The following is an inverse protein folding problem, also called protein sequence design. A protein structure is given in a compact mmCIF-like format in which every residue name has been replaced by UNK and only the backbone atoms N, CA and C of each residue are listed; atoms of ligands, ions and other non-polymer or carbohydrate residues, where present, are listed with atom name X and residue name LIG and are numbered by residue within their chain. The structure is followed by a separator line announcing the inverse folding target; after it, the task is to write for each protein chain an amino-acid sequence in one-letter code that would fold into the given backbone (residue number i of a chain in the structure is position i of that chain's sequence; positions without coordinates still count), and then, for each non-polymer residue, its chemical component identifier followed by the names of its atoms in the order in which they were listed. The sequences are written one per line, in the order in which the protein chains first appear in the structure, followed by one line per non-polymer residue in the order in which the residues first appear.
data_IF_010851856132
#
_entry.id   IF_010851856132
#
_cell.length_a   1.000
_cell.length_b   1.000
_cell.length_c   1.000
_cell.angle_alpha   90.00
_cell.angle_beta   90.00
_cell.angle_gamma   90.00
#
_symmetry.space_group_name_H-M   'P 1'
#
loop_
_entity.id
_entity.type
_entity.pdbx_description
1 polymer ?
#
# COMPACT_ATOMS: atom_id res chain seq x y z
N UNK A 1 1.92 -7.92 10.75
CA UNK A 1 0.80 -8.93 10.77
C UNK A 1 1.15 -10.10 10.22
N UNK A 2 0.63 -11.46 10.87
CA UNK A 2 1.22 -12.63 10.68
C UNK A 2 0.40 -13.21 9.72
N UNK A 3 0.68 -14.18 9.01
CA UNK A 3 0.38 -14.52 8.06
C UNK A 3 -0.55 -16.18 8.52
N UNK A 4 -2.00 -16.37 7.96
CA UNK A 4 -3.17 -16.90 8.20
C UNK A 4 -2.99 -18.59 8.14
N UNK A 5 -1.61 -18.64 7.70
CA UNK A 5 -1.16 -20.04 7.96
C UNK A 5 -0.49 -19.69 9.28
N UNK A 6 -0.01 -19.35 10.03
CA UNK A 6 0.68 -18.91 11.29
C UNK A 6 0.02 -18.38 12.26
N UNK A 7 -1.04 -17.14 11.91
CA UNK A 7 -2.26 -16.53 12.84
C UNK A 7 -3.33 -17.18 13.23
N UNK A 8 -4.07 -18.41 12.78
CA UNK A 8 -4.76 -19.40 13.07
C UNK A 8 -4.38 -20.12 14.34
N UNK A 9 -3.50 -20.72 13.92
CA UNK A 9 -2.68 -21.83 14.80
C UNK A 9 -2.33 -20.72 16.13
N UNK A 10 -1.62 -20.06 15.60
CA UNK A 10 -0.83 -19.03 17.32
C UNK A 10 -2.21 -18.97 17.81
N UNK A 11 -3.42 -18.15 17.11
CA UNK A 11 -4.45 -17.50 17.91
C UNK A 11 -5.54 -18.60 18.83
N UNK A 12 -5.34 -20.24 18.06
CA UNK A 12 -5.80 -21.35 18.67
C UNK A 12 -4.67 -21.44 19.84
N UNK A 13 -3.49 -21.51 19.75
CA UNK A 13 -3.16 -21.88 20.87
C UNK A 13 -2.87 -20.81 22.03
N UNK A 14 -2.81 -19.95 21.71
CA UNK A 14 -3.43 -18.28 23.04
C UNK A 14 -4.12 -18.70 23.24
N UNK A 15 -5.44 -18.87 22.88
CA UNK A 15 -6.48 -19.10 23.15
C UNK A 15 -6.76 -20.26 24.22
N UNK A 16 -6.12 -21.50 23.77
CA UNK A 16 -6.52 -22.71 24.38
C UNK A 16 -5.59 -22.59 25.69
N UNK A 17 -4.69 -22.24 25.52
CA UNK A 17 -3.59 -21.83 26.73
C UNK A 17 -4.04 -20.92 27.88
N UNK A 18 -4.65 -19.85 27.50
CA UNK A 18 -5.45 -18.77 28.22
C UNK A 18 -6.71 -19.08 28.99
N UNK A 19 -7.33 -19.66 28.27
CA UNK A 19 -9.06 -20.28 28.86
C UNK A 19 -8.88 -21.60 28.85
N UNK A 20 -8.74 -22.17 29.93
CA UNK A 20 -8.76 -23.67 29.95
C UNK A 20 -10.16 -23.84 29.91
N UNK A 21 -10.50 -25.45 29.30
CA UNK A 21 -12.12 -25.39 30.04
C UNK A 21 -12.14 -26.28 30.72
N UNK A 22 -13.82 -26.14 31.87
CA UNK A 22 -13.51 -26.47 32.67
C UNK A 22 -15.05 -27.35 32.50
N UNK A 23 -14.77 -28.62 32.99
CA UNK A 23 -15.82 -29.58 32.39
C UNK A 23 -16.78 -30.18 34.04
N UNK A 24 -17.46 -30.40 34.24
CA UNK A 24 -18.00 -31.10 35.39
C UNK A 24 -18.09 -32.51 35.57
N UNK A 25 -16.47 -33.01 36.60
CA UNK A 25 -17.11 -34.67 36.55
C UNK A 25 -18.63 -35.34 36.94
N UNK A 26 -18.93 -36.66 36.93
CA UNK A 26 -20.36 -37.03 37.78
C UNK A 26 -19.85 -37.26 39.40
N UNK A 27 -18.59 -36.83 39.71
CA UNK A 27 -18.39 -36.49 41.38
C UNK A 27 -19.07 -35.71 41.62
N UNK A 28 -19.59 -35.04 42.56
CA UNK A 28 -20.24 -33.91 43.27
C UNK A 28 -18.72 -32.88 43.85
N UNK A 29 -18.84 -31.72 43.58
CA UNK A 29 -17.73 -30.61 43.87
C UNK A 29 -16.31 -31.41 43.16
N UNK A 30 -16.31 -32.21 42.54
CA UNK A 30 -15.01 -32.32 41.25
C UNK A 30 -15.30 -32.06 39.95
N UNK A 31 -14.31 -31.21 39.56
CA UNK A 31 -13.42 -30.07 38.51
C UNK A 31 -12.52 -30.65 37.42
N UNK A 32 -13.22 -31.24 36.35
CA UNK A 32 -12.16 -31.49 35.45
C UNK A 32 -11.40 -30.52 34.65
N UNK A 33 -9.94 -30.06 34.54
CA UNK A 33 -9.99 -28.83 34.12
C UNK A 33 -8.96 -29.33 33.15
N UNK A 34 -9.58 -29.41 31.59
CA UNK A 34 -8.63 -29.26 30.28
C UNK A 34 -7.64 -28.11 29.48
N UNK A 35 -6.73 -28.57 29.40
CA UNK A 35 -5.87 -27.34 29.08
C UNK A 35 -5.21 -27.65 27.88
N UNK A 36 -4.59 -26.76 27.02
CA UNK A 36 -4.35 -27.07 25.89
C UNK A 36 -3.48 -28.24 24.57
N UNK A 37 -4.07 -28.79 23.68
CA UNK A 37 -3.73 -29.76 22.83
C UNK A 37 -1.70 -30.06 22.79
N UNK A 38 -1.32 -30.47 22.84
CA UNK A 38 0.25 -30.85 22.56
C UNK A 38 0.21 -30.65 20.76
N UNK A 39 -1.16 -30.59 20.11
CA UNK A 39 -1.06 -30.73 18.93
C UNK A 39 -1.23 -29.11 18.57
N UNK A 40 -1.97 -28.30 18.83
CA UNK A 40 -2.35 -27.22 18.93
C UNK A 40 -1.22 -26.31 18.92
N UNK A 41 -0.04 -26.26 20.44
CA UNK A 41 0.85 -25.93 20.31
C UNK A 41 1.78 -26.43 19.02
N UNK A 42 2.09 -27.09 18.53
CA UNK A 42 3.00 -28.03 17.74
C UNK A 42 2.42 -27.30 16.35
N UNK A 43 1.31 -27.24 16.19
CA UNK A 43 0.82 -26.37 14.91
C UNK A 43 1.18 -24.64 15.02
N UNK A 44 1.03 -24.53 15.99
CA UNK A 44 1.97 -22.76 16.35
C UNK A 44 3.07 -22.95 16.06
N UNK A 45 4.11 -23.49 16.46
CA UNK A 45 5.73 -24.08 15.99
C UNK A 45 5.53 -24.20 14.57
N UNK A 46 5.08 -25.26 14.18
CA UNK A 46 5.23 -25.06 12.75
C UNK A 46 4.68 -24.29 11.54
N UNK A 47 3.75 -23.54 12.16
CA UNK A 47 3.28 -22.38 11.14
C UNK A 47 4.01 -20.81 11.61
N UNK A 48 4.46 -21.03 12.59
CA UNK A 48 4.96 -19.45 12.81
C UNK A 48 6.53 -19.51 13.37
N UNK A 49 7.29 -21.17 13.49
CA UNK A 49 8.52 -20.74 13.59
C UNK A 49 9.68 -19.96 12.68
N UNK A 50 9.21 -20.35 11.89
CA UNK A 50 10.02 -19.26 10.15
C UNK A 50 10.03 -18.06 10.24
N UNK A 51 8.85 -17.50 10.14
CA UNK A 51 8.17 -16.33 10.73
C UNK A 51 8.69 -14.84 11.71
N UNK A 52 9.09 -15.91 13.29
CA UNK A 52 9.14 -15.63 14.23
C UNK A 52 10.41 -15.12 14.45
N UNK A 53 11.46 -16.34 13.87
CA UNK A 53 12.97 -16.69 13.65
C UNK A 53 13.39 -15.52 12.68
N UNK A 54 12.73 -15.41 11.48
CA UNK A 54 13.35 -14.34 10.20
C UNK A 54 13.13 -13.02 11.28
N UNK A 55 12.00 -12.64 11.99
CA UNK A 55 11.23 -11.27 12.70
C UNK A 55 12.62 -10.83 13.69
N UNK A 56 13.72 -11.83 13.98
CA UNK A 56 14.37 -11.91 15.26
C UNK A 56 13.72 -12.42 16.94
N UNK A 57 13.02 -12.80 16.57
CA UNK A 57 11.89 -12.89 17.59
C UNK A 57 11.63 -14.21 18.38
N UNK A 58 12.81 -15.36 17.76
CA UNK A 58 12.63 -16.75 18.28
C UNK A 58 12.51 -17.20 19.58
N UNK A 59 12.42 -16.28 20.81
CA UNK A 59 11.94 -16.08 22.30
C UNK A 59 10.92 -16.24 22.12
N UNK A 60 9.93 -15.87 20.85
CA UNK A 60 8.20 -16.18 21.03
C UNK A 60 7.51 -17.01 20.47
N UNK A 61 9.22 -17.95 20.00
CA UNK A 61 8.14 -19.01 19.86
C UNK A 61 7.68 -20.32 21.00
N UNK A 62 6.41 -20.81 20.81
CA UNK A 62 5.89 -21.51 22.01
C UNK A 62 6.80 -23.00 21.94
N UNK A 63 7.26 -23.23 23.39
CA UNK A 63 8.35 -24.51 23.39
C UNK A 63 6.92 -25.84 24.27
N UNK A 64 6.77 -26.35 22.93
CA UNK A 64 5.79 -27.60 23.42
C UNK A 64 5.99 -29.07 24.30
N UNK A 65 7.75 -28.49 24.47
CA UNK A 65 8.03 -29.54 25.75
C UNK A 65 8.09 -29.09 27.20
N UNK A 66 7.89 -27.90 27.03
CA UNK A 66 7.76 -27.58 28.46
C UNK A 66 6.32 -27.03 29.36
N UNK A 67 6.36 -26.98 30.57
CA UNK A 67 5.27 -26.50 31.06
C UNK A 67 4.89 -25.49 30.69
N UNK A 68 3.10 -25.19 30.42
CA UNK A 68 2.74 -23.68 30.26
C UNK A 68 2.85 -22.90 30.69
N UNK A 69 3.33 -21.71 30.44
CA UNK A 69 3.63 -20.33 30.87
C UNK A 69 2.77 -19.64 32.12
N UNK A 70 2.85 -19.58 32.86
CA UNK A 70 1.96 -18.83 34.29
C UNK A 70 1.04 -20.21 34.90
N UNK A 71 1.06 -21.42 34.73
CA UNK A 71 0.92 -22.62 34.84
C UNK A 71 1.33 -23.29 36.81
N UNK A 72 2.08 -22.93 36.85
CA UNK A 72 3.27 -23.36 38.11
C UNK A 72 2.35 -22.28 39.45
N UNK A 73 1.23 -21.94 39.72
CA UNK A 73 0.80 -21.31 40.45
C UNK A 73 -0.51 -22.44 40.83
N UNK A 74 -1.13 -23.75 39.87
CA UNK A 74 -1.93 -24.43 40.23
C UNK A 74 -0.91 -25.91 40.52
N UNK A 75 0.08 -26.13 40.18
CA UNK A 75 0.92 -27.40 40.13
C UNK A 75 2.45 -26.75 40.33
N UNK A 76 3.31 -27.58 41.33
CA UNK A 76 4.80 -26.67 41.67
C UNK A 76 5.28 -27.26 40.36
N UNK A 77 4.68 -28.46 39.52
CA UNK A 77 5.74 -28.61 38.44
C UNK A 77 5.54 -28.17 37.18
N UNK A 78 4.23 -27.22 37.28
CA UNK A 78 3.13 -26.35 35.98
C UNK A 78 2.39 -27.91 35.47
N UNK A 79 1.86 -26.93 34.01
CA UNK A 79 0.63 -27.64 33.83
C UNK A 79 1.11 -28.40 32.28
N UNK A 80 1.60 -29.40 32.21
CA UNK A 80 1.95 -29.37 30.08
C UNK A 80 0.53 -30.14 29.94
N UNK A 81 1.33 -29.97 27.71
CA UNK A 81 0.28 -29.87 27.22
C UNK A 81 -0.19 -31.14 27.36
N UNK A 82 -1.68 -31.33 27.15
CA UNK A 82 -2.65 -32.93 27.10
C UNK A 82 -2.59 -33.50 26.00
N UNK A 83 -2.36 -34.70 25.42
CA UNK A 83 -2.86 -35.25 24.26
C UNK A 83 -4.14 -35.17 24.00
N UNK A 84 -4.36 -35.63 22.83
CA UNK A 84 -4.94 -34.90 21.75
C UNK A 84 -6.27 -35.86 22.10
N UNK A 85 -7.62 -35.52 22.40
CA UNK A 85 -8.48 -35.99 23.04
C UNK A 85 -9.29 -35.83 24.55
N UNK A 86 -8.12 -35.39 25.25
CA UNK A 86 -8.11 -35.06 26.72
C UNK A 86 -8.04 -33.63 27.04
N UNK A 87 -7.77 -32.95 25.89
CA UNK A 87 -7.35 -31.52 25.98
C UNK A 87 -8.61 -30.67 25.62
N UNK A 88 -8.39 -29.21 25.83
CA UNK A 88 -8.97 -28.12 25.47
C UNK A 88 -8.61 -28.05 23.82
N UNK A 89 -9.48 -27.72 22.81
CA UNK A 89 -9.12 -27.20 21.54
C UNK A 89 -10.06 -26.26 21.48
N UNK A 90 -9.89 -24.91 21.20
CA UNK A 90 -10.65 -23.73 21.21
C UNK A 90 -10.22 -23.08 19.37
N UNK A 91 -10.86 -23.79 18.74
CA UNK A 91 -10.86 -23.27 17.27
C UNK A 91 -11.12 -22.00 17.00
N UNK A 92 -10.40 -21.21 16.05
CA UNK A 92 -11.12 -19.94 15.93
C UNK A 92 -12.71 -19.94 15.51
N UNK A 93 -13.60 -18.82 16.10
CA UNK A 93 -14.67 -19.62 15.03
C UNK A 93 -14.54 -19.21 13.66
N UNK A 94 -14.45 -19.86 12.62
CA UNK A 94 -14.59 -20.02 11.41
C UNK A 94 -16.22 -19.43 11.52
N UNK A 95 -16.24 -18.82 10.79
CA UNK A 95 -17.91 -17.98 10.97
C UNK A 95 -18.78 -18.74 9.99
N UNK A 96 -19.20 -19.61 10.40
CA UNK A 96 -19.99 -21.47 10.09
C UNK A 96 -20.13 -22.12 11.23
N UNK A 97 -21.13 -21.80 11.85
CA UNK A 97 -21.72 -22.46 12.89
C UNK A 97 -21.00 -22.73 14.40
N UNK A 98 -21.43 -22.35 15.30
CA UNK A 98 -20.93 -23.08 16.95
C UNK A 98 -21.78 -24.67 16.50
N UNK A 99 -21.37 -26.04 17.48
CA UNK A 99 -21.31 -27.08 17.65
C UNK A 99 -22.28 -27.44 18.52
N UNK A 100 -23.67 -27.54 18.39
CA UNK A 100 -24.32 -28.45 19.04
C UNK A 100 -25.45 -27.49 20.01
N UNK A 101 -26.73 -27.18 20.07
CA UNK A 101 -27.87 -27.65 19.54
C UNK A 101 -29.21 -27.29 19.42
N UNK A 102 -29.54 -26.81 18.64
CA UNK A 102 -30.78 -25.86 18.42
C UNK A 102 -31.48 -25.98 17.37
N UNK A 103 -32.26 -26.79 16.99
CA UNK A 103 -33.07 -27.18 15.67
C UNK A 103 -34.36 -25.66 15.96
N UNK A 104 -34.07 -25.06 15.06
CA UNK A 104 -35.00 -23.66 14.74
C UNK A 104 -34.25 -22.21 14.64
N UNK A 105 -34.27 -21.55 13.25
CA UNK A 105 -33.57 -20.61 13.26
C UNK A 105 -33.03 -20.26 11.55
N UNK A 106 -34.15 -19.86 10.72
CA UNK A 106 -33.82 -19.97 9.90
C UNK A 106 -32.13 -19.16 9.17
N UNK A 107 -31.89 -18.90 7.95
CA UNK A 107 -30.66 -18.26 7.97
C UNK A 107 -31.27 -16.64 7.11
N UNK A 108 -30.62 -15.77 8.35
CA UNK A 108 -30.06 -14.30 7.19
C UNK A 108 -28.57 -14.61 7.92
N UNK A 109 -27.82 -14.65 7.45
CA UNK A 109 -26.00 -14.44 7.16
C UNK A 109 -25.84 -13.31 5.98
N UNK A 110 -26.82 -12.68 6.19
CA UNK A 110 -26.60 -11.34 5.43
C UNK A 110 -26.82 -9.86 6.30
N UNK A 111 -25.84 -9.97 7.05
CA UNK A 111 -26.06 -8.61 7.40
C UNK A 111 -24.43 -8.53 8.77
N UNK A 112 -23.87 -9.03 9.07
CA UNK A 112 -22.34 -8.95 9.66
C UNK A 112 -21.50 -8.42 8.74
N UNK A 113 -21.80 -7.18 8.80
CA UNK A 113 -20.45 -5.76 8.20
C UNK A 113 -19.62 -6.29 8.69
N UNK A 114 -18.26 -6.95 8.04
CA UNK A 114 -16.98 -6.65 8.19
C UNK A 114 -16.89 -5.48 8.34
N UNK A 115 -16.99 -4.82 9.73
CA UNK A 115 -16.13 -3.81 10.04
C UNK A 115 -14.96 -3.77 9.84
N UNK A 116 -14.03 -3.01 8.70
CA UNK A 116 -12.64 -2.92 8.44
C UNK A 116 -11.90 -1.12 9.57
N UNK A 117 -11.08 -1.07 10.40
CA UNK A 117 -11.01 -0.16 10.73
C UNK A 117 -10.29 0.62 9.73
N UNK A 118 -10.46 1.86 9.93
CA UNK A 118 -10.57 2.85 9.22
C UNK A 118 -8.94 3.56 9.07
N UNK A 119 -8.78 3.06 7.94
CA UNK A 119 -9.12 3.64 6.46
C UNK A 119 -8.74 2.37 5.93
N UNK A 120 -9.06 1.09 5.86
CA UNK A 120 -9.34 0.15 5.15
C UNK A 120 -11.37 -0.30 4.94
N UNK A 121 -11.46 -0.61 3.87
CA UNK A 121 -12.77 -0.76 3.31
C UNK A 121 -12.71 -2.19 3.22
N UNK A 122 -14.47 -2.58 3.21
CA UNK A 122 -14.52 -4.07 3.18
C UNK A 122 -14.00 -4.23 1.47
N UNK A 123 -13.81 -5.12 1.20
CA UNK A 123 -14.16 -5.92 -0.22
C UNK A 123 -15.14 -6.45 -0.41
N UNK A 124 -15.99 -5.39 -1.37
CA UNK A 124 -17.51 -5.87 -1.70
C UNK A 124 -17.30 -7.63 -2.82
N UNK A 125 -16.26 -7.87 -3.22
CA UNK A 125 -15.89 -9.40 -4.02
C UNK A 125 -15.59 -10.48 -2.96
N UNK A 126 -15.06 -10.04 -1.68
CA UNK A 126 -14.94 -11.45 -1.10
C UNK A 126 -16.16 -12.13 -0.69
N UNK A 127 -16.79 -12.54 -1.29
CA UNK A 127 -17.81 -13.52 -0.56
C UNK A 127 -17.66 -14.90 -0.58
N UNK A 128 -18.49 -15.75 -0.21
CA UNK A 128 -18.12 -17.10 0.28
C UNK A 128 -17.81 -17.62 -0.74
N UNK A 129 -16.53 -18.15 -1.22
CA UNK A 129 -15.69 -18.27 -1.99
C UNK A 129 -15.61 -17.81 -3.20
N UNK A 130 -15.62 -16.21 -3.18
CA UNK A 130 -15.14 -14.81 -3.61
C UNK A 130 -13.18 -15.35 -3.86
N UNK A 131 -12.36 -15.11 -4.98
CA UNK A 131 -11.05 -14.60 -4.84
C UNK A 131 -11.01 -13.39 -4.70
N UNK A 132 -10.39 -12.88 -3.88
CA UNK A 132 -10.24 -11.52 -3.61
C UNK A 132 -9.42 -10.62 -4.72
N UNK A 133 -10.34 -9.20 -4.59
CA UNK A 133 -10.19 -8.51 -5.92
C UNK A 133 -8.16 -8.18 -6.26
N UNK A 134 -7.47 -8.19 -5.35
CA UNK A 134 -6.24 -7.87 -5.42
C UNK A 134 -5.51 -8.30 -4.14
N UNK A 135 -4.95 -9.43 -4.29
CA UNK A 135 -4.36 -10.04 -3.04
C UNK A 135 -3.09 -9.54 -2.45
N UNK A 136 -2.39 -8.37 -3.23
CA UNK A 136 -1.64 -7.66 -2.14
C UNK A 136 -2.16 -6.68 -1.98
N UNK A 137 -3.38 -5.88 -2.04
CA UNK A 137 -4.00 -4.69 -1.47
C UNK A 137 -5.12 -5.07 -0.35
N UNK A 138 -5.59 -6.14 -0.67
CA UNK A 138 -6.66 -6.50 0.47
C UNK A 138 -6.44 -8.09 0.77
N UNK A 139 -6.88 -7.58 2.10
CA UNK A 139 -6.61 -9.03 2.81
C UNK A 139 -7.76 -9.09 4.07
N UNK A 140 -8.18 -10.45 4.52
CA UNK A 140 -9.12 -10.57 5.10
C UNK A 140 -10.46 -9.64 5.02
N UNK A 141 -10.66 -9.85 4.18
CA UNK A 141 -12.21 -8.79 3.25
C UNK A 141 -12.14 -7.32 3.66
N UNK A 142 -10.68 -7.09 3.74
CA UNK A 142 -10.50 -5.58 4.37
C UNK A 142 -9.63 -4.95 3.07
N UNK A 143 -9.52 -4.08 1.90
CA UNK A 143 -8.70 -3.49 0.99
C UNK A 143 -8.54 -2.34 1.61
N UNK A 144 -7.00 -2.01 1.42
CA UNK A 144 -6.61 -0.53 1.10
C UNK A 144 -6.95 0.42 -0.12
N UNK A 145 -7.85 1.04 0.01
CA UNK A 145 -8.69 2.31 -0.86
C UNK A 145 -7.38 2.55 -1.92
N UNK A 146 -7.72 2.70 -3.20
CA UNK A 146 -6.69 2.77 -4.03
C UNK A 146 -7.07 4.48 -4.25
N UNK A 147 -6.06 5.23 -4.49
CA UNK A 147 -4.33 4.60 -4.69
C UNK A 147 -4.24 4.73 -3.30
N UNK A 148 -3.42 3.54 -2.50
CA UNK A 148 -2.73 3.72 -1.77
C UNK A 148 -1.64 4.42 -0.77
N UNK A 149 -1.55 5.74 -1.83
CA UNK A 149 -0.82 6.79 -1.43
C UNK A 149 -1.52 7.77 -0.91
N UNK A 150 -2.81 7.69 -0.84
CA UNK A 150 -3.69 8.53 -0.24
C UNK A 150 -3.80 8.25 1.45
N UNK A 151 -3.78 6.86 1.80
CA UNK A 151 -3.38 6.57 3.31
C UNK A 151 -2.66 6.62 3.75
N UNK A 152 -1.11 7.43 2.98
CA UNK A 152 0.19 7.41 3.75
C UNK A 152 0.16 9.27 4.51
N UNK A 153 -0.36 9.95 3.98
CA UNK A 153 -0.57 11.84 3.65
C UNK A 153 -1.61 11.82 4.84
N UNK A 154 -1.71 13.19 4.99
CA UNK A 154 -3.06 13.94 6.19
C UNK A 154 -4.23 13.87 5.22
N UNK A 155 -5.56 13.98 5.45
CA UNK A 155 -6.23 14.03 4.90
C UNK A 155 -6.54 15.36 3.92
N UNK A 156 -6.69 15.33 2.80
CA UNK A 156 -6.84 16.96 2.23
C UNK A 156 -5.57 16.99 1.80
N UNK A 157 -4.52 16.62 2.11
CA UNK A 157 -3.31 17.31 1.81
C UNK A 157 -2.57 16.84 -0.07
N UNK A 158 -3.23 15.65 -0.39
CA UNK A 158 -2.59 15.04 -1.68
C UNK A 158 -3.71 15.61 -2.45
N UNK A 159 -5.02 16.25 -2.38
CA UNK A 159 -5.85 16.97 -3.33
C UNK A 159 -5.26 18.65 -3.47
N UNK A 160 -4.91 19.16 -2.19
CA UNK A 160 -4.35 20.45 -2.67
C UNK A 160 -3.21 20.35 -3.08
N UNK A 161 -2.36 19.34 -2.91
CA UNK A 161 -1.29 18.76 -3.46
C UNK A 161 -1.27 18.97 -5.27
N UNK A 162 -2.34 17.97 -5.48
CA UNK A 162 -2.97 17.86 -7.09
C UNK A 162 -3.21 19.35 -7.60
N UNK A 163 -4.09 19.82 -6.47
CA UNK A 163 -4.47 21.22 -7.38
C UNK A 163 -3.57 21.94 -7.66
N UNK A 164 -2.75 22.53 -6.57
CA UNK A 164 -2.19 22.94 -6.52
C UNK A 164 -0.76 22.71 -8.30
N UNK A 165 -0.22 21.60 -8.38
CA UNK A 165 0.15 20.99 -9.32
C UNK A 165 -0.44 21.56 -10.50
N UNK A 166 -1.33 20.68 -10.74
CA UNK A 166 -2.40 21.17 -11.60
C UNK A 166 -2.82 23.04 -12.41
N UNK A 167 -2.93 23.55 -11.10
CA UNK A 167 -2.80 24.78 -11.57
C UNK A 167 -1.44 25.86 -11.64
N UNK A 168 -0.69 25.32 -11.57
CA UNK A 168 0.85 25.50 -11.77
C UNK A 168 1.23 25.27 -13.42
N UNK A 169 0.68 24.07 -13.95
CA UNK A 169 0.55 23.50 -14.82
C UNK A 169 0.17 24.36 -16.29
N UNK A 170 -1.47 24.77 -15.41
CA UNK A 170 -2.16 25.90 -16.63
C UNK A 170 -1.51 27.36 -16.55
N UNK A 171 -1.46 27.34 -15.79
CA UNK A 171 -0.24 28.64 -15.62
C UNK A 171 0.68 28.66 -16.83
N UNK A 172 2.06 27.56 -16.44
CA UNK A 172 2.87 27.40 -17.23
C UNK A 172 2.51 27.16 -18.59
N UNK A 173 1.36 26.80 -19.04
CA UNK A 173 0.43 26.63 -20.00
C UNK A 173 0.12 28.07 -20.78
N UNK A 174 -0.03 28.44 -20.27
CA UNK A 174 -0.60 29.89 -20.93
C UNK A 174 -0.15 31.10 -20.87
N UNK A 175 1.24 30.63 -20.17
CA UNK A 175 2.63 31.93 -20.16
C UNK A 175 3.70 31.17 -21.55
N UNK A 176 3.85 29.81 -21.69
CA UNK A 176 4.32 29.54 -22.68
C UNK A 176 3.76 29.60 -24.38
N UNK A 177 2.00 30.12 -24.37
CA UNK A 177 1.72 30.07 -25.50
C UNK A 177 1.52 31.94 -25.75
N UNK A 178 1.36 32.52 -24.77
CA UNK A 178 1.81 33.92 -24.80
C UNK A 178 2.80 34.39 -25.24
N UNK A 179 3.83 33.75 -24.67
CA UNK A 179 5.08 33.79 -25.48
C UNK A 179 5.80 33.36 -27.34
N UNK A 180 5.40 32.03 -27.16
CA UNK A 180 5.03 31.56 -28.41
C UNK A 180 4.22 32.36 -29.66
N UNK A 181 2.96 33.08 -29.16
CA UNK A 181 2.34 34.25 -29.76
C UNK A 181 3.25 35.55 -29.83
N UNK A 182 3.96 36.19 -28.92
CA UNK A 182 4.64 37.51 -29.23
C UNK A 182 5.76 37.12 -30.18
N UNK A 183 6.32 35.31 -29.99
CA UNK A 183 7.59 35.89 -31.08
C UNK A 183 7.30 35.32 -32.44
N UNK A 184 5.97 35.02 -32.78
CA UNK A 184 5.54 34.73 -33.66
C UNK A 184 5.22 36.37 -34.33
N UNK A 185 4.40 37.02 -33.82
CA UNK A 185 4.45 38.64 -34.14
C UNK A 185 5.77 39.86 -33.95
N UNK A 186 6.79 39.31 -34.13
CA UNK A 186 7.94 40.30 -34.06
C UNK A 186 8.79 39.27 -34.62
N UNK A 187 8.96 39.50 -36.16
CA UNK A 187 9.63 38.70 -37.33
C UNK A 187 11.38 39.63 -36.79
N UNK A 188 11.40 41.05 -36.38
CA UNK A 188 12.27 41.66 -37.06
C UNK A 188 13.49 40.82 -35.74
N UNK A 189 13.68 40.27 -35.13
CA UNK A 189 14.22 39.67 -33.96
C UNK A 189 14.62 38.67 -33.58
N UNK A 190 14.75 37.74 -35.03
CA UNK A 190 14.80 36.38 -35.47
C UNK A 190 16.40 36.25 -35.15
N UNK A 191 17.53 36.89 -34.86
CA UNK A 191 18.88 36.58 -34.70
C UNK A 191 18.99 35.45 -33.57
N UNK A 192 20.03 34.03 -34.09
CA UNK A 192 20.53 33.61 -33.30
C UNK A 192 21.12 34.18 -31.85
N UNK A 193 20.75 34.05 -30.50
CA UNK A 193 20.13 32.69 -30.05
C UNK A 193 19.00 32.41 -29.69
N UNK A 194 17.93 33.46 -30.22
CA UNK A 194 16.41 33.45 -29.72
C UNK A 194 15.80 32.69 -30.56
N UNK A 195 16.06 31.87 -31.59
CA UNK A 195 15.54 31.12 -32.09
C UNK A 195 14.98 29.54 -31.11
N UNK A 196 15.92 29.29 -30.25
CA UNK A 196 15.95 28.43 -29.25
C UNK A 196 14.60 28.48 -28.21
N UNK A 197 14.12 29.80 -27.80
CA UNK A 197 13.09 30.03 -26.73
C UNK A 197 11.75 29.26 -27.42
N UNK A 198 11.54 29.79 -28.90
CA UNK A 198 10.34 29.06 -29.71
C UNK A 198 10.68 27.94 -29.56
N UNK A 199 10.83 27.15 -29.75
CA UNK A 199 11.37 25.60 -29.87
C UNK A 199 11.23 24.98 -28.04
N UNK A 200 11.62 25.99 -27.13
CA UNK A 200 11.05 25.04 -25.49
C UNK A 200 9.97 26.04 -25.38
N UNK A 201 9.41 27.20 -25.71
CA UNK A 201 8.06 27.07 -25.79
C UNK A 201 7.25 26.33 -26.18
N UNK A 202 7.33 26.11 -27.26
CA UNK A 202 6.32 24.79 -28.11
C UNK A 202 6.49 23.62 -27.07
N UNK A 203 7.78 23.18 -27.10
CA UNK A 203 7.56 21.68 -26.30
C UNK A 203 7.18 21.79 -24.87
N UNK A 204 7.24 22.73 -24.34
CA UNK A 204 6.37 23.26 -22.68
C UNK A 204 5.24 22.97 -23.05
N UNK A 205 4.58 23.74 -24.15
CA UNK A 205 3.19 23.81 -23.92
C UNK A 205 2.88 22.52 -24.90
N UNK A 206 3.36 21.91 -25.54
CA UNK A 206 2.72 20.45 -25.74
C UNK A 206 2.91 19.10 -24.78
N UNK A 207 3.99 19.61 -23.96
CA UNK A 207 4.03 19.01 -22.71
C UNK A 207 3.03 19.34 -21.71
N UNK A 208 3.00 20.42 -21.43
CA UNK A 208 1.68 20.83 -20.34
C UNK A 208 0.13 20.15 -20.66
N UNK A 209 -0.01 20.25 -22.32
CA UNK A 209 -0.96 19.75 -22.94
C UNK A 209 -1.46 18.23 -22.81
N UNK A 210 -0.30 17.73 -22.64
CA UNK A 210 -0.28 15.92 -22.66
C UNK A 210 -1.28 15.50 -21.27
N UNK A 211 -0.44 16.41 -20.60
CA UNK A 211 -0.07 15.95 -18.45
C UNK A 211 -1.89 16.68 -17.94
N UNK A 212 -2.41 17.51 -18.76
CA UNK A 212 -4.03 18.02 -18.67
C UNK A 212 -5.01 16.73 -18.74
N UNK A 213 -5.33 16.13 -18.15
CA UNK A 213 -6.32 14.91 -18.56
C UNK A 213 -7.77 15.44 -19.03
N UNK A 214 -8.19 16.63 -18.13
CA UNK A 214 -9.24 17.39 -18.62
C UNK A 214 -9.95 18.41 -19.90
N UNK A 215 -8.82 18.50 -20.32
CA UNK A 215 -9.03 18.87 -21.72
C UNK A 215 -8.81 19.09 -22.94
N UNK A 216 -8.46 17.27 -23.39
CA UNK A 216 -8.86 16.84 -24.58
C UNK A 216 -10.29 16.21 -24.85
N UNK A 217 -11.25 16.01 -23.74
CA UNK A 217 -12.62 15.42 -23.92
C UNK A 217 -13.48 16.73 -24.23
N UNK A 218 -12.94 17.95 -24.32
CA UNK A 218 -14.16 18.91 -24.15
C UNK A 218 -14.00 19.76 -25.81
N UNK A 219 -12.86 19.31 -26.89
CA UNK A 219 -12.71 19.82 -27.73
C UNK A 219 -13.11 18.28 -28.76
N UNK A 220 -14.17 18.02 -28.48
CA UNK A 220 -14.37 16.60 -29.12
C UNK A 220 -14.63 16.71 -30.91
N UNK A 221 -14.22 18.16 -31.62
CA UNK A 221 -14.33 18.31 -32.58
C UNK A 221 -12.66 18.33 -33.65
N UNK A 222 -11.50 18.48 -33.00
CA UNK A 222 -10.54 17.57 -33.57
C UNK A 222 -10.31 16.15 -33.49
N UNK A 223 -10.84 16.13 -34.97
CA UNK A 223 -10.47 14.74 -35.00
C UNK A 223 -9.41 14.24 -35.72
N UNK A 224 -9.04 15.51 -36.22
CA UNK A 224 -7.23 15.78 -36.93
C UNK A 224 -6.39 15.36 -36.39
N UNK A 225 -6.14 15.35 -34.70
CA UNK A 225 -5.11 15.10 -33.91
C UNK A 225 -5.16 13.57 -33.23
N UNK A 226 -6.34 13.15 -33.25
CA UNK A 226 -6.25 11.58 -32.62
C UNK A 226 -5.95 10.75 -33.59
N UNK A 227 -5.71 11.07 -34.86
CA UNK A 227 -5.33 10.54 -36.04
C UNK A 227 -3.95 10.09 -35.64
N UNK A 228 -2.64 11.33 -35.51
CA UNK A 228 -1.72 11.53 -35.49
C UNK A 228 -0.81 11.49 -33.97
N UNK A 229 -1.49 10.70 -33.25
CA UNK A 229 -1.23 10.61 -32.09
C UNK A 229 0.57 9.98 -32.13
N UNK A 230 0.62 9.37 -33.17
CA UNK A 230 2.59 8.14 -33.27
C UNK A 230 3.26 9.16 -33.28
N UNK A 231 2.98 10.24 -34.32
CA UNK A 231 4.03 11.37 -34.40
C UNK A 231 4.44 12.31 -33.03
N UNK A 232 3.40 12.50 -32.34
CA UNK A 232 3.86 12.92 -31.14
C UNK A 232 4.48 11.74 -30.25
N UNK A 233 4.20 10.67 -30.22
CA UNK A 233 5.49 9.82 -29.44
C UNK A 233 6.60 9.59 -29.92
N UNK A 234 6.49 9.84 -31.37
CA UNK A 234 8.32 9.71 -31.43
C UNK A 234 8.73 11.21 -30.75
N UNK A 235 8.20 12.68 -31.46
CA UNK A 235 9.64 13.32 -31.23
C UNK A 235 9.08 13.78 -29.99
N UNK A 236 8.25 13.11 -28.98
CA UNK A 236 8.76 13.35 -27.30
C UNK A 236 9.70 12.10 -26.89
N UNK A 237 9.67 11.24 -27.26
CA UNK A 237 10.25 9.72 -26.89
C UNK A 237 11.44 9.30 -27.58
N UNK A 238 12.19 10.01 -28.72
CA UNK A 238 12.95 9.66 -29.44
C UNK A 238 14.39 10.46 -28.98
N UNK A 239 13.96 11.34 -28.05
CA UNK A 239 15.09 12.39 -27.62
C UNK A 239 16.22 11.39 -26.32
N UNK A 240 15.33 10.97 -25.38
CA UNK A 240 16.09 10.07 -24.31
C UNK A 240 16.29 8.89 -24.95
N UNK A 241 16.13 7.76 -25.36
CA UNK A 241 15.46 6.34 -25.69
C UNK A 241 17.09 6.15 -26.08
N UNK A 242 18.09 6.54 -27.12
CA UNK A 242 19.22 6.34 -26.99
C UNK A 242 20.42 5.61 -26.31
N UNK A 243 20.28 5.83 -24.62
CA UNK A 243 20.90 6.01 -23.39
C UNK A 243 21.17 4.39 -23.27
N UNK A 244 20.14 3.81 -22.91
CA UNK A 244 19.70 2.67 -21.76
C UNK A 244 19.53 1.30 -23.20
N UNK A 245 20.56 1.04 -24.33
CA UNK A 245 20.28 -0.44 -24.59
C UNK A 245 21.14 -1.64 -23.57
N UNK A 246 20.26 -2.30 -22.27
CA UNK A 246 20.51 -3.35 -21.77
C UNK A 246 19.75 -4.54 -22.82
N UNK A 247 20.34 -5.48 -23.24
CA UNK A 247 19.51 -6.52 -24.06
C UNK A 247 19.00 -7.43 -22.69
N UNK A 248 17.84 -8.05 -23.11
CA UNK A 248 16.81 -9.50 -22.32
C UNK A 248 15.67 -9.22 -21.90
N UNK A 249 15.51 -9.91 -22.46
CA UNK A 249 14.21 -11.11 -22.33
C UNK A 249 12.62 -11.05 -21.80
N UNK A 250 11.81 -10.47 -22.96
CA UNK A 250 10.31 -11.14 -23.19
C UNK A 250 9.68 -11.38 -21.91
N UNK A 251 8.18 -10.91 -22.02
CA UNK A 251 6.93 -10.92 -21.81
C UNK A 251 6.15 -10.16 -22.08
N UNK A 252 4.89 -10.34 -22.57
CA UNK A 252 3.59 -9.37 -23.25
C UNK A 252 2.69 -10.19 -22.34
N UNK A 253 2.33 -8.73 -21.58
CA UNK A 253 0.74 -8.84 -20.97
C UNK A 253 0.62 -7.34 -20.21
N UNK A 254 -0.44 -6.98 -20.96
CA UNK A 254 -0.91 -5.22 -21.35
C UNK A 254 -1.44 -5.15 -20.13
N UNK A 255 -1.22 -4.74 -19.01
CA UNK A 255 -2.46 -4.37 -17.54
C UNK A 255 -2.49 -2.49 -17.86
N UNK A 256 -3.52 -2.29 -17.28
CA UNK A 256 -4.33 -0.68 -17.37
C UNK A 256 -3.17 0.09 -16.73
N UNK A 257 -1.96 -0.30 -15.91
CA UNK A 257 -1.43 0.23 -14.77
C UNK A 257 -0.31 1.17 -16.04
N UNK A 258 -0.04 0.88 -16.63
CA UNK A 258 0.90 1.17 -17.64
C UNK A 258 0.87 2.79 -17.87
N UNK A 259 -0.10 3.45 -17.79
CA UNK A 259 -0.83 4.94 -17.96
C UNK A 259 -0.26 5.89 -17.05
N UNK A 260 0.20 5.62 -15.99
CA UNK A 260 0.28 6.36 -14.70
C UNK A 260 1.69 6.44 -14.54
N UNK A 261 2.69 5.19 -15.08
CA UNK A 261 4.08 5.11 -14.67
C UNK A 261 4.87 5.84 -15.96
N UNK A 262 4.60 6.37 -17.00
CA UNK A 262 5.15 7.36 -18.01
C UNK A 262 5.91 8.85 -17.98
N UNK A 263 4.74 9.55 -17.14
CA UNK A 263 5.14 10.78 -17.08
C UNK A 263 6.13 10.73 -15.69
N UNK A 264 6.83 9.85 -15.25
CA UNK A 264 7.67 9.91 -14.12
C UNK A 264 9.45 9.72 -14.78
N UNK A 265 9.54 9.49 -15.76
CA UNK A 265 10.72 9.56 -16.22
C UNK A 265 12.09 10.08 -16.15
N UNK A 266 11.86 11.98 -16.37
CA UNK A 266 12.76 12.93 -16.05
C UNK A 266 12.63 13.40 -14.57
N UNK A 267 11.83 13.21 -13.97
CA UNK A 267 11.67 13.25 -12.69
C UNK A 267 11.86 12.31 -11.91
N UNK A 268 12.02 11.27 -12.13
CA UNK A 268 12.19 9.70 -11.58
C UNK A 268 13.54 10.12 -11.67
N UNK A 269 15.14 10.05 -12.24
CA UNK A 269 16.16 10.82 -12.31
C UNK A 269 16.14 11.09 -11.17
N UNK A 270 16.06 12.64 -10.88
CA UNK A 270 16.58 13.29 -9.80
C UNK A 270 15.58 12.90 -8.30
N UNK A 271 14.31 12.21 -8.16
CA UNK A 271 14.06 11.28 -7.05
C UNK A 271 14.59 10.19 -7.19
N UNK A 272 15.33 9.52 -8.09
CA UNK A 272 16.31 8.40 -7.57
C UNK A 272 18.04 8.78 -6.96
N UNK A 273 17.78 9.91 -7.06
CA UNK A 273 19.26 10.53 -6.65
C UNK A 273 18.92 11.06 -4.92
N UNK A 274 17.77 11.53 -4.56
CA UNK A 274 17.75 11.45 -3.56
C UNK A 274 17.09 10.56 -2.69
N UNK A 275 16.51 9.64 -3.56
CA UNK A 275 15.84 7.99 -3.06
C UNK A 275 17.18 6.99 -2.37
N UNK A 276 18.15 7.81 -3.34
CA UNK A 276 19.45 7.05 -2.35
C UNK A 276 20.15 6.86 -0.87
N UNK A 277 19.33 7.62 -0.33
CA UNK A 277 19.67 8.28 1.38
C UNK A 277 18.50 7.43 1.80
N UNK A 278 17.43 7.43 1.28
CA UNK A 278 16.19 6.88 2.60
C UNK A 278 16.56 5.26 2.51
N UNK A 279 16.77 4.96 3.90
CA UNK A 279 17.44 3.37 3.51
C UNK A 279 16.25 2.96 4.14
N UNK A 280 15.55 1.83 2.99
CA UNK A 280 14.22 1.24 3.39
C UNK A 280 14.39 0.73 5.15
N UNK A 281 15.12 0.03 5.13
CA UNK A 281 15.68 -0.64 6.52
C UNK A 281 15.44 1.03 7.68
N UNK A 282 15.56 2.38 7.58
CA UNK A 282 14.86 2.90 8.93
C UNK A 282 13.57 3.74 8.55
N UNK A 283 13.48 2.88 7.52
CA UNK A 283 11.61 3.33 7.25
C UNK A 283 10.78 2.23 8.08
N UNK A 284 11.01 1.51 7.89
CA UNK A 284 10.54 -0.05 8.34
C UNK A 284 10.13 0.06 9.81
N UNK A 285 10.79 0.47 10.77
CA UNK A 285 10.21 0.67 12.13
C UNK A 285 9.09 1.90 12.18
N UNK A 286 8.93 2.87 11.43
CA UNK A 286 8.03 3.76 11.51
C UNK A 286 6.68 3.59 10.93
N UNK A 287 6.76 2.92 9.94
CA UNK A 287 6.05 1.96 8.92
C UNK A 287 5.35 1.09 10.25
N UNK A 288 5.75 0.47 10.95
CA UNK A 288 5.50 -0.69 12.17
C UNK A 288 4.61 0.24 13.00
N UNK A 289 5.58 1.21 14.05
CA UNK A 289 4.61 2.29 14.71
C UNK A 289 3.30 3.08 13.95
N UNK A 290 3.30 3.40 13.15
CA UNK A 290 2.45 4.20 12.25
C UNK A 290 1.10 2.76 12.25
N UNK A 291 1.26 2.07 12.19
CA UNK A 291 0.58 0.51 11.49
C UNK A 291 -0.53 0.31 13.34
N UNK A 292 1.01 0.25 13.76
CA UNK A 292 0.50 0.05 15.82
C UNK A 292 -0.63 1.29 15.87
N UNK A 293 -0.14 2.78 15.69
CA UNK A 293 -0.93 3.85 15.92
C UNK A 293 -2.75 3.38 15.49
N UNK A 294 -2.68 2.89 14.17
CA UNK A 294 -4.14 2.89 13.29
C UNK A 294 -4.65 1.56 14.33
N UNK A 295 -4.13 1.15 14.55
CA UNK A 295 -4.92 -0.79 15.49
C UNK A 295 -5.38 0.25 16.78
N UNK A 296 -5.07 1.43 17.31
CA UNK A 296 -5.65 1.54 18.76
C UNK A 296 -6.66 2.63 18.60
N UNK A 297 -7.84 1.81 19.19
CA UNK A 297 -9.11 2.15 19.31
C UNK A 297 -9.15 3.57 19.65
N UNK A 298 -10.22 4.45 18.88
CA UNK A 298 -10.33 6.09 18.73
C UNK A 298 -9.09 6.83 18.61
N UNK A 299 -7.72 5.81 17.93
CA UNK A 299 -6.66 6.75 16.84
C UNK A 299 -7.50 7.56 15.61
N UNK A 300 -6.75 8.74 15.84
CA UNK A 300 -7.27 9.10 14.22
C UNK A 300 -6.46 8.44 13.32
N UNK A 301 -6.71 8.57 11.74
CA UNK A 301 -5.78 8.78 11.11
C UNK A 301 -4.82 9.46 10.93
N UNK A 302 -5.27 10.71 10.96
CA UNK A 302 -4.26 12.30 10.97
C UNK A 302 -3.70 11.93 12.15
N UNK A 303 -3.84 11.64 13.57
CA UNK A 303 -3.00 11.99 14.71
C UNK A 303 -1.87 10.74 14.35
N UNK A 304 -2.20 9.22 13.72
CA UNK A 304 -1.37 9.12 13.53
C UNK A 304 0.09 9.07 12.45
N UNK A 305 -0.58 9.81 11.28
CA UNK A 305 0.20 9.99 10.54
C UNK A 305 1.07 11.41 10.91
N UNK A 306 0.61 12.24 11.64
CA UNK A 306 1.51 13.03 12.72
C UNK A 306 3.12 12.19 13.08
N UNK A 307 2.78 11.56 13.35
CA UNK A 307 4.46 10.27 13.87
C UNK A 307 5.43 10.10 12.50
N UNK A 308 4.65 9.75 11.29
CA UNK A 308 5.52 9.88 10.31
C UNK A 308 5.72 10.86 9.25
N UNK A 309 5.49 11.79 9.72
CA UNK A 309 5.45 13.45 8.79
C UNK A 309 7.14 13.83 8.58
N UNK A 310 7.72 14.13 9.97
CA UNK A 310 9.30 13.86 9.49
C UNK A 310 10.01 12.82 8.99
N UNK A 311 9.18 11.54 8.41
CA UNK A 311 10.18 10.55 8.00
C UNK A 311 9.92 10.50 6.90
N UNK A 312 8.55 11.00 6.12
CA UNK A 312 8.07 11.11 4.56
C UNK A 312 9.12 12.35 3.89
N UNK A 313 9.38 12.09 2.68
CA UNK A 313 9.52 13.25 2.22
C UNK A 313 8.22 14.48 1.75
N UNK A 314 8.77 15.65 2.04
CA UNK A 314 7.46 16.88 2.05
C UNK A 314 7.01 17.11 0.74
N UNK A 315 6.00 16.89 0.66
CA UNK A 315 5.48 17.03 -1.15
C UNK A 315 5.63 18.19 -2.02
N UNK A 316 6.15 19.44 -0.61
CA UNK A 316 6.55 20.42 -1.54
C UNK A 316 7.67 20.34 -1.99
N UNK A 317 8.86 19.28 -1.68
CA UNK A 317 10.17 18.93 -1.92
C UNK A 317 9.97 17.74 -3.54
N UNK A 318 9.02 17.21 -3.23
CA UNK A 318 8.79 16.12 -4.98
C UNK A 318 8.10 17.32 -5.77
N UNK A 319 7.28 18.04 -5.32
CA UNK A 319 7.03 19.40 -6.33
C UNK A 319 8.26 20.49 -6.87
N UNK A 320 9.07 20.70 -5.55
CA UNK A 320 10.56 21.45 -6.04
C UNK A 320 11.59 20.64 -6.59
N UNK A 321 11.56 19.08 -6.61
CA UNK A 321 12.24 18.15 -7.85
C UNK A 321 11.85 18.15 -8.74
N UNK A 322 10.25 18.05 -9.29
CA UNK A 322 9.62 18.39 -10.72
C UNK A 322 10.53 19.54 -11.10
N UNK A 323 10.22 21.11 -10.39
CA UNK A 323 11.06 21.79 -10.98
C UNK A 323 12.24 22.24 -11.17
N UNK A 324 13.24 21.88 -10.49
CA UNK A 324 14.12 21.79 -10.61
C UNK A 324 15.23 21.20 -11.66
N UNK A 325 14.83 19.90 -12.31
CA UNK A 325 14.66 19.14 -13.46
C UNK A 325 14.51 20.00 -14.72
N UNK A 326 13.46 20.91 -14.42
CA UNK A 326 12.53 22.11 -15.69
C UNK A 326 14.30 22.99 -15.58
N UNK A 327 14.20 23.93 -14.68
CA UNK A 327 15.12 24.54 -14.49
C UNK A 327 16.94 24.40 -14.24
N UNK A 328 16.98 23.15 -14.59
CA UNK A 328 18.28 22.55 -14.90
C UNK A 328 18.61 22.31 -16.40
N UNK A 329 17.39 22.01 -17.10
CA UNK A 329 17.21 22.12 -18.71
C UNK A 329 17.25 23.07 -19.18
N UNK A 330 16.49 24.76 -18.49
CA UNK A 330 16.53 25.89 -19.00
C UNK A 330 18.02 26.10 -19.16
N UNK A 331 18.82 25.85 -17.78
CA UNK A 331 20.19 26.67 -17.52
C UNK A 331 21.22 26.07 -18.74
N UNK A 332 21.31 24.93 -18.95
CA UNK A 332 22.35 24.16 -19.83
C UNK A 332 21.99 24.85 -21.47
N UNK A 333 21.04 25.05 -21.79
CA UNK A 333 20.07 25.69 -23.12
C UNK A 333 20.80 27.33 -22.68
N UNK A 334 20.97 28.03 -21.76
CA UNK A 334 21.81 29.06 -21.81
C UNK A 334 23.59 29.19 -21.90
N UNK A 335 23.82 27.97 -21.18
CA UNK A 335 25.40 28.21 -21.33
C UNK A 335 26.06 27.35 -22.62
N UNK A 336 25.21 27.10 -23.94
CA UNK A 336 26.13 27.32 -24.95
C UNK A 336 26.02 28.26 -25.81
#
# INVERSE_FOLDING_TARGET
MLPASCADPFMEYVCSTSFPRVEATNVPSNFNVRFACKSTCQAAVTGCSGLLTAAGKADQVPNCDVPIPGTTQFLPQGVFFQPDGECNVVKPLNGGNPPGGGTGGGNNHNNQTMTCVAPFIADTMEGPGGTTTNEQYCKMGCCLPCPAQYSLYRTGALETGFKITNTMRAVSMVLSFILMISYLFLPDKRSHPRGMLIFASVATCAWCSALIPICICTLSEFSLVARKYWLLHTFCWDSPSQSQAVPGSGRTGVDSETVSRSTLSAGAAAMISQRRHIKPETLLPHIAEFMTCLMKPGATHDGCVEGMAPHLPPYGLMIAAEFLVSAIAIRRLFLK
#
